data_IF_386270519560
#
_entry.id   IF_386270519560
#
_cell.length_a   1.000
_cell.length_b   1.000
_cell.length_c   1.000
_cell.angle_alpha   90.00
_cell.angle_beta   90.00
_cell.angle_gamma   90.00
#
_symmetry.space_group_name_H-M   'P 1'
#
loop_
_entity.id
_entity.type
_entity.pdbx_description
1 polymer ?
#
# COMPACT_ATOMS: atom_id res chain seq x y z
N UNK A 1 -35.96 16.49 18.43
CA UNK A 1 -35.36 15.76 19.21
C UNK A 1 -33.61 16.15 19.07
N UNK A 2 -33.41 17.18 19.74
CA UNK A 2 -32.22 17.66 18.44
C UNK A 2 -31.10 16.71 19.50
N UNK A 3 -30.37 15.50 19.14
CA UNK A 3 -29.39 15.18 19.24
C UNK A 3 -27.79 15.86 20.28
N UNK A 4 -27.86 15.77 21.19
CA UNK A 4 -26.37 16.19 21.84
C UNK A 4 -25.15 15.25 21.38
N UNK A 5 -24.06 15.91 20.63
CA UNK A 5 -22.93 15.60 20.00
C UNK A 5 -22.13 15.90 21.65
N UNK A 6 -22.05 15.10 22.17
CA UNK A 6 -21.29 14.98 24.01
C UNK A 6 -19.57 15.10 23.14
N UNK A 7 -18.91 14.22 22.04
CA UNK A 7 -17.85 14.17 21.79
C UNK A 7 -17.30 13.94 20.28
N UNK A 8 -16.28 14.51 20.12
CA UNK A 8 -15.43 14.37 18.34
C UNK A 8 -14.39 13.08 18.72
N UNK A 9 -14.16 12.70 17.87
CA UNK A 9 -12.98 11.84 18.09
C UNK A 9 -12.89 11.19 16.15
N UNK A 10 -11.22 11.09 16.07
CA UNK A 10 -10.67 10.59 15.52
C UNK A 10 -9.92 10.04 15.73
N UNK A 11 -10.60 8.39 14.70
CA UNK A 11 -10.40 7.10 14.90
C UNK A 11 -9.45 6.88 13.84
N UNK A 12 -8.47 6.18 14.03
CA UNK A 12 -7.13 5.79 12.84
C UNK A 12 -7.16 4.26 13.29
N UNK A 13 -7.38 3.69 12.13
CA UNK A 13 -7.28 2.04 11.89
C UNK A 13 -6.11 1.81 10.85
N UNK A 14 -4.71 0.94 11.72
CA UNK A 14 -3.94 0.43 10.80
C UNK A 14 -4.43 -0.87 10.67
N UNK A 15 -3.64 -1.03 9.53
CA UNK A 15 -3.88 -2.37 8.40
C UNK A 15 -2.35 -3.39 8.39
N UNK A 16 -2.33 -4.51 8.54
CA UNK A 16 -1.45 -5.46 8.00
C UNK A 16 -1.33 -5.21 6.67
N UNK A 17 -2.44 -5.36 6.14
CA UNK A 17 -2.60 -4.78 4.29
C UNK A 17 -4.00 -4.36 4.00
N UNK A 18 -3.89 -3.08 3.65
CA UNK A 18 -5.21 -2.62 3.36
C UNK A 18 -5.57 -2.93 1.97
N UNK A 19 -6.80 -3.46 2.05
CA UNK A 19 -7.29 -3.87 0.92
C UNK A 19 -7.62 -2.82 -0.67
N UNK A 20 -8.12 -1.47 0.19
CA UNK A 20 -8.42 -0.72 -0.71
C UNK A 20 -7.05 -0.49 -1.61
N UNK A 21 -6.04 -0.27 -0.95
CA UNK A 21 -5.00 -0.23 -1.57
C UNK A 21 -4.25 -1.75 -2.66
N UNK A 22 -4.48 -2.43 -2.10
CA UNK A 22 -3.90 -3.99 -2.39
C UNK A 22 -4.60 -4.25 -3.59
N UNK A 23 -5.88 -4.28 -3.54
CA UNK A 23 -6.54 -4.64 -5.23
C UNK A 23 -5.70 -3.97 -6.53
N UNK A 24 -5.89 -2.59 -6.08
CA UNK A 24 -5.14 -1.85 -7.49
C UNK A 24 -3.57 -2.06 -7.90
N UNK A 25 -3.15 -2.89 -6.68
CA UNK A 25 -1.30 -3.49 -7.16
C UNK A 25 -1.81 -5.00 -7.67
N UNK A 26 -2.61 -5.38 -7.03
CA UNK A 26 -2.85 -6.88 -7.81
C UNK A 26 -4.16 -7.08 -9.33
N UNK A 27 -4.17 -5.57 -9.78
CA UNK A 27 -4.75 -5.22 -11.06
C UNK A 27 -3.36 -5.20 -12.22
N UNK A 28 -2.82 -4.24 -11.33
CA UNK A 28 -1.31 -4.26 -12.24
C UNK A 28 -0.75 -5.27 -12.09
N UNK A 29 -0.56 -6.37 -11.08
CA UNK A 29 0.84 -7.17 -10.97
C UNK A 29 -0.04 -8.36 -12.39
N UNK A 30 -1.14 -8.55 -12.30
CA UNK A 30 -1.89 -9.30 -13.08
C UNK A 30 -1.81 -9.20 -14.85
N UNK A 31 -2.22 -7.72 -14.74
CA UNK A 31 -1.94 -7.25 -16.33
C UNK A 31 -0.53 -6.96 -16.59
N UNK A 32 0.54 -7.06 -15.62
CA UNK A 32 2.13 -7.21 -15.70
C UNK A 32 2.02 -8.36 -16.16
N UNK A 33 1.83 -9.48 -15.89
CA UNK A 33 1.87 -10.85 -15.80
C UNK A 33 1.90 -11.40 -17.14
N UNK A 34 0.39 -10.94 -18.16
CA UNK A 34 -0.27 -11.37 -18.74
C UNK A 34 0.78 -10.63 -20.03
N UNK A 35 1.50 -9.44 -19.82
CA UNK A 35 2.00 -8.43 -21.08
C UNK A 35 3.25 -9.51 -21.18
N UNK A 36 3.64 -9.76 -20.28
CA UNK A 36 5.15 -10.65 -19.94
C UNK A 36 4.75 -12.20 -20.44
N UNK A 37 4.04 -12.62 -20.27
CA UNK A 37 3.53 -14.24 -20.30
C UNK A 37 3.11 -13.95 -21.95
N UNK A 38 2.96 -13.64 -23.01
CA UNK A 38 2.46 -12.78 -23.94
C UNK A 38 3.41 -13.61 -24.86
N UNK A 39 4.47 -13.54 -24.32
CA UNK A 39 6.17 -13.64 -25.61
C UNK A 39 5.78 -13.11 -26.61
N UNK A 40 5.43 -11.85 -26.56
CA UNK A 40 5.29 -10.54 -27.41
C UNK A 40 6.74 -9.69 -26.75
N UNK A 41 7.68 -9.51 -28.13
CA UNK A 41 8.61 -8.96 -27.49
C UNK A 41 8.72 -7.62 -27.12
N UNK A 42 7.33 -6.59 -27.81
CA UNK A 42 7.31 -4.93 -27.67
C UNK A 42 6.35 -4.55 -26.42
N UNK A 43 5.75 -6.17 -25.78
CA UNK A 43 4.90 -6.01 -24.22
C UNK A 43 5.74 -6.11 -23.20
N UNK A 44 7.00 -7.35 -23.24
CA UNK A 44 7.84 -7.35 -22.31
C UNK A 44 8.46 -6.09 -21.67
N UNK A 45 8.25 -4.67 -21.94
CA UNK A 45 8.92 -3.66 -21.16
C UNK A 45 7.87 -3.02 -20.58
N UNK A 46 5.97 -2.91 -21.06
CA UNK A 46 5.14 -2.71 -20.23
C UNK A 46 4.71 -3.66 -19.38
N UNK A 47 4.81 -4.54 -19.51
CA UNK A 47 5.04 -5.58 -18.29
C UNK A 47 5.64 -5.10 -17.59
N UNK A 48 6.74 -5.42 -17.65
CA UNK A 48 7.78 -5.34 -16.22
C UNK A 48 7.33 -4.09 -15.34
N UNK A 49 7.07 -2.52 -16.01
CA UNK A 49 6.37 -1.69 -15.18
C UNK A 49 5.18 -1.74 -14.63
N UNK A 50 4.33 -2.55 -15.05
CA UNK A 50 3.60 -3.15 -14.42
C UNK A 50 3.69 -3.65 -13.22
N UNK A 51 4.04 -5.06 -13.42
CA UNK A 51 5.19 -5.68 -12.31
C UNK A 51 5.77 -4.55 -11.10
N UNK A 52 6.50 -3.17 -11.74
CA UNK A 52 7.61 -2.45 -10.65
C UNK A 52 6.13 -1.83 -9.94
N UNK A 53 5.37 -1.47 -10.62
CA UNK A 53 4.23 -0.10 -10.35
C UNK A 53 3.67 -1.20 -9.13
N UNK A 54 2.90 -2.37 -9.67
CA UNK A 54 2.10 -3.68 -8.57
C UNK A 54 3.16 -3.22 -7.15
N UNK A 55 4.82 -3.70 -7.45
CA UNK A 55 5.73 -4.16 -6.47
C UNK A 55 5.52 -2.88 -5.42
N UNK A 56 5.09 -1.16 -5.88
CA UNK A 56 5.13 -0.43 -5.16
C UNK A 56 3.66 -0.15 -4.20
N UNK A 57 2.63 -0.47 -5.35
CA UNK A 57 1.67 -0.42 -4.32
C UNK A 57 1.23 -1.92 -3.05
N UNK A 58 1.59 -2.53 -3.82
CA UNK A 58 1.82 -3.43 -2.34
C UNK A 58 2.64 -3.18 -1.13
N UNK A 59 3.77 -2.75 -1.52
CA UNK A 59 4.45 -2.57 -0.27
C UNK A 59 3.89 -1.29 0.68
N UNK A 60 3.02 -0.13 -0.34
CA UNK A 60 2.07 1.12 0.15
C UNK A 60 1.18 0.53 0.98
N UNK A 61 0.69 -1.17 0.69
CA UNK A 61 -0.79 -1.48 1.15
C UNK A 61 -0.45 -1.59 2.50
N UNK A 62 1.19 -1.58 2.83
CA UNK A 62 1.73 -2.36 4.37
C UNK A 62 1.56 -1.64 5.36
N UNK A 63 0.56 -1.76 6.18
CA UNK A 63 0.93 -0.64 7.29
C UNK A 63 0.06 0.54 6.67
N UNK A 64 -0.49 0.24 5.91
CA UNK A 64 -1.35 1.65 5.66
C UNK A 64 -2.77 1.90 6.71
N UNK A 65 -3.26 3.53 6.65
CA UNK A 65 -4.26 3.53 7.53
C UNK A 65 -5.33 4.18 7.09
N UNK A 66 -6.46 3.82 8.06
CA UNK A 66 -7.79 4.60 7.46
C UNK A 66 -8.06 5.60 8.60
N UNK A 67 -8.59 6.50 8.40
CA UNK A 67 -9.18 7.42 9.53
C UNK A 67 -10.50 8.12 9.36
N UNK A 68 -11.06 8.54 10.08
CA UNK A 68 -12.38 8.99 10.27
C UNK A 68 -12.69 9.70 11.45
N UNK A 69 -13.68 10.78 11.51
CA UNK A 69 -14.08 11.07 12.55
C UNK A 69 -15.72 10.77 12.89
N UNK A 70 -15.33 10.58 14.30
CA UNK A 70 -16.64 9.55 15.23
C UNK A 70 -17.55 10.42 16.15
N UNK A 71 -18.75 10.98 15.75
CA UNK A 71 -19.70 11.73 16.41
C UNK A 71 -20.27 10.72 17.87
N UNK A 72 -19.94 11.29 18.82
CA UNK A 72 -20.14 10.53 20.14
C UNK A 72 -22.23 10.88 20.22
N UNK A 73 -23.51 10.34 20.02
CA UNK A 73 -24.44 11.18 20.33
C UNK A 73 -25.20 10.58 21.01
N UNK A 74 -25.73 11.32 22.50
CA UNK A 74 -26.55 11.02 23.00
C UNK A 74 -27.85 11.35 22.56
N UNK A 75 -29.11 10.24 22.21
CA UNK A 75 -30.45 10.49 21.58
C UNK A 75 -31.09 10.62 22.84
N UNK A 76 -30.92 10.92 24.38
CA UNK A 76 -31.45 11.81 25.40
C UNK A 76 -30.30 11.76 26.55
N UNK A 77 -30.42 12.71 26.85
CA UNK A 77 -29.52 13.47 28.18
C UNK A 77 -29.05 12.20 29.38
N UNK A 78 -28.33 11.51 29.47
CA UNK A 78 -28.14 10.06 30.20
C UNK A 78 -28.02 8.93 29.41
N UNK A 79 -28.78 8.70 28.10
CA UNK A 79 -28.59 8.02 27.84
C UNK A 79 -27.56 7.21 27.07
N UNK A 80 -27.86 5.85 26.29
CA UNK A 80 -26.75 5.15 25.35
C UNK A 80 -26.02 6.55 24.31
N UNK A 81 -24.51 6.56 24.65
CA UNK A 81 -24.06 7.19 23.62
C UNK A 81 -24.01 6.09 22.36
N UNK A 82 -24.36 6.30 21.12
CA UNK A 82 -23.85 6.36 19.94
C UNK A 82 -23.02 7.00 19.09
N UNK A 83 -22.03 5.76 18.22
CA UNK A 83 -20.86 6.57 17.67
C UNK A 83 -21.50 6.43 16.22
N UNK A 84 -21.07 7.63 15.83
CA UNK A 84 -21.29 7.90 14.39
C UNK A 84 -20.53 8.17 13.27
N UNK A 85 -20.03 7.75 12.40
CA UNK A 85 -19.03 8.06 11.42
C UNK A 85 -19.37 9.28 10.49
N UNK A 86 -18.75 10.14 10.22
CA UNK A 86 -18.94 11.02 9.18
C UNK A 86 -18.18 10.17 8.08
N UNK A 87 -18.60 10.31 6.93
CA UNK A 87 -18.60 9.80 5.83
C UNK A 87 -17.55 10.27 4.79
N UNK A 88 -17.88 11.72 4.99
CA UNK A 88 -16.89 13.03 4.11
C UNK A 88 -15.40 13.11 4.68
N UNK A 89 -15.38 12.42 5.83
CA UNK A 89 -13.78 12.34 6.42
C UNK A 89 -13.45 11.93 6.29
N UNK A 90 -13.68 10.31 5.90
CA UNK A 90 -12.62 9.35 5.36
C UNK A 90 -11.34 9.69 4.63
N UNK A 91 -10.54 9.12 5.39
CA UNK A 91 -8.73 9.22 4.58
C UNK A 91 -8.56 7.94 4.48
N UNK A 92 -7.35 7.67 3.91
CA UNK A 92 -6.92 6.64 3.57
C UNK A 92 -5.52 7.25 3.06
N UNK A 93 -4.23 6.55 3.80
CA UNK A 93 -2.95 6.89 3.98
C UNK A 93 -2.06 5.91 3.70
N UNK A 94 -1.06 5.64 3.01
CA UNK A 94 -0.48 4.37 2.27
C UNK A 94 0.67 4.46 3.68
N UNK A 95 1.46 3.14 4.04
CA UNK A 95 1.80 2.43 5.34
C UNK A 95 3.32 3.65 4.79
N UNK A 96 3.65 3.74 3.33
CA UNK A 96 5.22 3.83 2.62
C UNK A 96 4.83 5.53 1.84
N UNK A 97 5.64 6.32 1.41
CA UNK A 97 5.53 7.33 0.98
C UNK A 97 6.70 6.92 0.13
N UNK A 98 6.59 8.24 -1.55
CA UNK A 98 7.79 8.41 -2.42
C UNK A 98 7.56 6.81 -3.11
N UNK A 99 8.30 6.62 -4.18
CA UNK A 99 8.57 5.80 -5.21
C UNK A 99 9.28 4.84 -5.47
N UNK A 100 11.06 5.01 -4.25
CA UNK A 100 12.26 3.75 -4.10
C UNK A 100 11.31 2.68 -3.67
N UNK A 101 11.86 1.88 -4.06
CA UNK A 101 11.45 0.21 -3.86
C UNK A 101 11.95 -0.40 -2.91
N UNK A 102 13.15 -0.29 -2.66
CA UNK A 102 14.18 -0.52 -1.29
C UNK A 102 13.87 0.22 -0.24
N UNK A 103 13.50 1.82 -0.17
CA UNK A 103 12.87 2.51 0.85
C UNK A 103 11.78 2.21 1.33
N UNK A 104 11.16 1.67 0.05
CA UNK A 104 9.32 1.30 0.90
C UNK A 104 9.52 -0.06 1.78
N UNK A 105 10.49 -0.97 1.20
CA UNK A 105 10.49 -2.32 1.55
C UNK A 105 11.45 -1.84 3.04
N UNK A 106 12.40 -1.25 3.39
CA UNK A 106 13.52 -1.39 4.48
C UNK A 106 12.47 -0.33 5.61
N UNK A 107 11.31 0.45 5.24
CA UNK A 107 10.67 0.81 6.80
C UNK A 107 9.37 0.07 6.54
N UNK A 108 9.35 -1.17 6.20
CA UNK A 108 8.04 -2.20 6.52
C UNK A 108 8.48 -2.59 8.11
N UNK A 109 7.57 -2.77 9.08
CA UNK A 109 7.68 -3.73 10.02
C UNK A 109 8.67 -4.90 10.11
N UNK A 110 9.26 -5.10 11.03
CA UNK A 110 10.29 -6.51 11.33
C UNK A 110 9.91 -7.66 10.56
N UNK A 111 8.51 -7.90 11.31
CA UNK A 111 7.60 -9.57 10.92
C UNK A 111 7.06 -9.14 9.72
N UNK A 112 6.73 -8.26 8.73
CA UNK A 112 6.30 -7.65 7.25
C UNK A 112 7.77 -8.42 6.52
N UNK A 113 8.87 -7.92 6.73
CA UNK A 113 9.74 -7.96 6.17
C UNK A 113 10.59 -9.86 6.45
N UNK A 114 10.50 -10.40 7.56
CA UNK A 114 10.56 -11.58 7.66
C UNK A 114 10.01 -12.10 6.90
N UNK A 115 8.76 -12.46 6.72
CA UNK A 115 7.85 -13.11 6.10
C UNK A 115 7.68 -13.27 5.08
N UNK A 116 7.77 -11.80 4.02
CA UNK A 116 8.09 -11.07 2.73
C UNK A 116 9.68 -12.34 2.53
N UNK A 117 10.78 -12.13 3.07
CA UNK A 117 12.09 -13.18 3.15
C UNK A 117 11.44 -14.86 2.88
N UNK A 118 10.58 -14.94 3.77
CA UNK A 118 10.06 -16.52 3.65
C UNK A 118 9.68 -16.72 2.49
N UNK A 119 8.81 -16.14 1.79
CA UNK A 119 7.41 -15.87 0.65
C UNK A 119 8.67 -16.09 -0.26
N UNK A 120 9.87 -15.38 -0.44
CA UNK A 120 10.88 -14.87 -1.47
C UNK A 120 11.48 -16.21 -1.71
N UNK A 121 11.76 -16.66 -0.57
CA UNK A 121 12.85 -17.79 -0.83
C UNK A 121 11.96 -19.33 -1.30
N UNK A 122 10.84 -19.32 -1.03
CA UNK A 122 9.28 -20.34 -1.86
C UNK A 122 9.36 -19.77 -3.09
N UNK A 123 9.75 -18.65 -3.98
CA UNK A 123 9.85 -18.43 -5.49
C UNK A 123 10.76 -18.70 -5.55
N UNK A 124 12.03 -18.76 -5.13
CA UNK A 124 13.26 -18.94 -6.19
C UNK A 124 14.54 -18.10 -5.46
N UNK A 125 13.66 -16.60 -4.88
CA UNK A 125 14.96 -15.69 -4.75
C UNK A 125 15.21 -16.09 -3.37
N UNK A 126 16.39 -16.00 -3.29
CA UNK A 126 17.90 -16.58 -2.30
C UNK A 126 18.42 -15.38 -1.93
N UNK A 127 18.45 -13.99 -2.64
CA UNK A 127 19.39 -13.02 -2.48
C UNK A 127 18.78 -11.89 -1.42
N UNK A 128 19.02 -11.04 -1.09
CA UNK A 128 18.49 -9.98 -0.43
C UNK A 128 17.94 -8.93 -0.97
N UNK A 129 16.17 -8.54 -0.53
CA UNK A 129 15.21 -8.13 -1.49
C UNK A 129 15.42 -6.99 -1.38
N UNK A 130 16.15 -6.10 0.04
CA UNK A 130 16.17 -4.71 -0.62
C UNK A 130 17.07 -4.23 -1.28
N UNK A 131 18.37 -4.98 -1.85
CA UNK A 131 19.69 -4.79 -2.35
C UNK A 131 18.55 -5.60 -4.05
N UNK A 132 17.68 -6.15 -4.14
CA UNK A 132 16.85 -6.86 -5.58
C UNK A 132 15.57 -5.50 -5.98
N UNK A 133 15.11 -4.84 -4.82
CA UNK A 133 14.10 -3.66 -4.88
C UNK A 133 15.21 -2.55 -5.66
N UNK A 134 16.54 -2.44 -5.04
CA UNK A 134 17.04 -1.32 -4.98
C UNK A 134 17.28 -0.79 -6.66
N UNK A 135 17.60 -2.50 -7.37
CA UNK A 135 17.88 -2.11 -8.71
C UNK A 135 16.59 -1.51 -9.79
N UNK A 136 15.35 -1.40 -9.19
CA UNK A 136 14.15 -1.13 -9.80
C UNK A 136 13.98 0.53 -8.55
N UNK A 137 14.88 1.21 -8.04
CA UNK A 137 14.69 2.39 -7.26
C UNK A 137 14.37 3.69 -8.43
N UNK A 138 15.33 3.11 -9.62
CA UNK A 138 15.06 4.58 -10.94
C UNK A 138 14.40 3.91 -12.02
N UNK A 139 13.90 2.79 -11.98
CA UNK A 139 13.09 2.47 -13.45
C UNK A 139 12.16 3.26 -13.86
N UNK A 140 11.24 3.91 -12.94
CA UNK A 140 10.59 4.87 -14.25
C UNK A 140 10.96 5.47 -14.68
N UNK A 141 12.35 6.09 -14.14
CA UNK A 141 13.00 7.45 -15.04
C UNK A 141 14.08 6.99 -15.74
N UNK A 142 14.82 5.58 -15.71
CA UNK A 142 15.04 5.12 -16.84
C UNK A 142 14.81 4.45 -17.92
N UNK A 143 13.38 4.19 -17.95
CA UNK A 143 12.77 3.96 -18.82
C UNK A 143 12.39 4.42 -19.74
N UNK A 144 12.10 6.09 -19.24
CA UNK A 144 12.12 7.25 -19.85
C UNK A 144 13.10 7.36 -21.17
N UNK A 145 14.30 7.26 -20.91
CA UNK A 145 15.53 7.03 -21.62
C UNK A 145 15.79 5.16 -22.42
N UNK A 146 14.73 4.50 -22.04
CA UNK A 146 15.32 3.23 -22.76
C UNK A 146 15.37 3.30 -24.84
N UNK A 147 13.91 3.98 -24.72
CA UNK A 147 13.68 4.86 -26.84
C UNK A 147 14.93 5.59 -27.01
N UNK A 148 15.53 6.24 -26.14
CA UNK A 148 16.63 6.90 -26.99
C UNK A 148 18.06 6.26 -26.73
N UNK A 149 18.23 5.16 -25.83
CA UNK A 149 19.24 4.27 -25.41
C UNK A 149 19.32 3.41 -26.50
N UNK A 150 18.43 2.72 -27.03
CA UNK A 150 18.40 1.51 -27.92
C UNK A 150 18.82 0.31 -27.33
N UNK A 151 18.66 0.07 -25.83
CA UNK A 151 18.90 -0.82 -25.20
C UNK A 151 17.96 -1.44 -24.19
N UNK A 152 17.13 -2.34 -24.56
CA UNK A 152 16.19 -3.25 -24.38
C UNK A 152 16.31 -3.96 -23.35
N UNK A 153 17.97 -4.12 -23.20
CA UNK A 153 18.48 -5.49 -22.30
C UNK A 153 18.22 -4.86 -21.09
N UNK A 154 18.38 -3.96 -20.51
CA UNK A 154 18.35 -3.20 -19.24
C UNK A 154 17.57 -3.39 -18.51
N UNK A 155 16.46 -4.05 -19.11
CA UNK A 155 14.94 -4.73 -17.88
C UNK A 155 15.10 -6.25 -17.72
N UNK A 156 15.79 -6.58 -18.40
CA UNK A 156 15.94 -7.96 -18.57
C UNK A 156 15.82 -9.02 -17.17
N UNK A 157 14.78 -10.00 -17.05
CA UNK A 157 14.27 -10.86 -15.78
C UNK A 157 14.99 -10.90 -15.11
N UNK A 158 14.94 -9.59 -14.22
CA UNK A 158 15.63 -9.32 -12.56
C UNK A 158 14.97 -10.10 -11.53
N UNK A 159 15.07 -10.65 -10.63
CA UNK A 159 14.41 -11.16 -9.97
C UNK A 159 12.95 -10.39 -8.98
N UNK A 160 12.61 -9.17 -9.62
CA UNK A 160 11.21 -8.46 -9.58
C UNK A 160 10.12 -9.16 -9.32
N UNK A 161 9.82 -10.43 -10.02
CA UNK A 161 8.73 -11.30 -10.47
C UNK A 161 8.87 -12.31 -9.19
N UNK A 162 9.63 -12.57 -8.79
CA UNK A 162 10.01 -13.28 -7.28
C UNK A 162 9.45 -12.35 -6.25
N UNK A 163 10.16 -11.28 -6.26
CA UNK A 163 10.22 -10.35 -4.93
C UNK A 163 8.53 -10.23 -5.16
N UNK A 164 8.08 -9.32 -5.55
CA UNK A 164 6.70 -9.24 -6.19
C UNK A 164 6.06 -10.06 -5.94
N UNK A 165 6.01 -11.43 -5.90
CA UNK A 165 4.78 -12.65 -5.78
C UNK A 165 5.46 -12.84 -4.06
N UNK A 166 6.57 -12.53 -3.66
CA UNK A 166 6.11 -12.91 -2.33
C UNK A 166 5.85 -11.41 -1.42
N UNK A 167 5.90 -10.10 -1.98
CA UNK A 167 5.11 -9.38 -1.30
C UNK A 167 3.99 -9.65 -1.44
N UNK A 168 3.22 -9.75 -3.00
CA UNK A 168 2.15 -10.02 -2.71
C UNK A 168 1.62 -11.15 -1.76
N UNK A 169 1.97 -12.57 -1.62
CA UNK A 169 1.70 -13.68 -0.96
C UNK A 169 1.90 -13.02 0.36
N UNK A 170 2.28 -12.25 0.94
CA UNK A 170 2.36 -11.64 2.57
C UNK A 170 0.93 -11.14 2.60
N UNK A 171 0.76 -9.84 1.38
CA UNK A 171 -0.56 -9.37 1.48
C UNK A 171 -1.60 -9.98 1.40
N UNK A 172 -1.80 -11.08 0.58
CA UNK A 172 -2.90 -11.59 0.83
C UNK A 172 -2.94 -12.58 1.67
N UNK A 173 -1.86 -12.59 2.70
CA UNK A 173 -2.53 -13.75 3.57
C UNK A 173 -2.39 -12.38 5.09
N UNK A 174 -2.75 -11.17 4.16
CA UNK A 174 -3.39 -10.43 5.52
C UNK A 174 -3.99 -8.93 5.33
N UNK A 175 -4.33 -9.43 3.89
CA UNK A 175 -5.73 -8.44 3.24
C UNK A 175 -6.94 -8.00 4.76
N UNK A 176 -6.42 -7.24 4.88
CA UNK A 176 -7.82 -6.51 5.83
C UNK A 176 -8.03 -6.88 7.35
N UNK A 177 -6.48 -7.50 7.12
CA UNK A 177 -6.87 -7.54 8.94
C UNK A 177 -6.07 -6.34 10.01
N UNK A 178 -6.82 -5.84 10.64
CA UNK A 178 -6.58 -5.20 11.18
C UNK A 178 -5.26 -4.58 12.25
N UNK A 179 -4.10 -4.47 12.01
CA UNK A 179 -3.19 -4.46 13.57
C UNK A 179 -3.64 -3.59 14.90
N UNK A 180 -4.71 -2.55 14.32
CA UNK A 180 -4.78 -1.88 15.63
C UNK A 180 -6.54 -0.73 15.19
N UNK A 181 -6.61 0.03 16.47
CA UNK A 181 -7.60 1.11 15.86
C UNK A 181 -7.22 1.89 17.27
N UNK A 182 -6.97 3.55 16.63
CA UNK A 182 -6.71 4.75 17.86
C UNK A 182 -7.38 5.59 17.62
N UNK A 183 -8.15 6.18 18.66
CA UNK A 183 -9.15 7.38 18.69
C UNK A 183 -7.90 8.20 20.23
N UNK A 184 -8.27 9.04 18.90
CA UNK A 184 -7.88 10.85 19.28
C UNK A 184 -8.99 11.59 19.48
N UNK A 185 -8.93 12.43 20.96
CA UNK A 185 -9.58 13.12 20.82
C UNK A 185 -9.63 14.78 19.88
N UNK A 186 -10.64 14.92 18.71
CA UNK A 186 -10.59 15.53 17.80
C UNK A 186 -11.52 16.81 18.30
N UNK A 187 -10.97 17.88 18.08
CA UNK A 187 -11.48 19.24 18.15
C UNK A 187 -12.07 19.90 16.83
N UNK A 188 -13.09 20.25 16.61
CA UNK A 188 -13.63 20.18 15.20
C UNK A 188 -13.25 22.27 14.95
N UNK A 189 -12.84 22.99 16.20
CA UNK A 189 -13.04 24.17 16.30
C UNK A 189 -12.09 24.76 15.64
N UNK A 190 -10.56 23.98 16.04
CA UNK A 190 -9.27 24.26 15.11
C UNK A 190 -8.94 23.97 13.52
N UNK A 191 -10.02 23.47 12.78
CA UNK A 191 -9.65 23.05 11.51
C UNK A 191 -10.26 24.36 10.70
N UNK A 192 -11.05 25.18 11.44
CA UNK A 192 -11.75 26.40 10.70
C UNK A 192 -10.96 27.40 10.71
N UNK A 193 -9.54 27.53 11.12
CA UNK A 193 -8.77 28.91 10.90
C UNK A 193 -7.84 28.80 10.23
N UNK A 194 -7.87 27.73 9.00
CA UNK A 194 -6.83 27.66 7.82
C UNK A 194 -7.50 27.87 6.98
N UNK A 195 -8.70 28.85 6.63
CA UNK A 195 -9.31 29.41 5.14
C UNK A 195 -8.49 30.42 4.88
#
# INVERSE_FOLDING_TARGET
>A
MDSLVKSTYKRVITYHCMGAIYYQGLAFGEAGRHLIESGQSNLFVPGMINICLATEIFLKSINATMTYILDEEEAQPGGVALSIGRDDTLKIAPGGQGHHLSKLFEKLPEDARESIGEFAKSEGYLGDIGDGLRKYDRVFVEWRYIYEKNDPGVLGTHPLLQICNAINAYCMSKVDQMIGGVDEEYDDSADHTKG
#
